data_IF_854995154890
#
_entry.id   IF_854995154890
#
_cell.length_a   1.000
_cell.length_b   1.000
_cell.length_c   1.000
_cell.angle_alpha   90.00
_cell.angle_beta   90.00
_cell.angle_gamma   90.00
#
_symmetry.space_group_name_H-M   'P 1'
#
loop_
_entity.id
_entity.type
_entity.pdbx_description
1 polymer ?
#
# COMPACT_ATOMS: atom_id res chain seq x y z
N UNK A 1 4.14 0.73 -8.43
CA UNK A 1 3.16 -0.20 -9.14
C UNK A 1 1.49 0.34 -8.74
N UNK A 2 0.37 -0.42 -8.60
CA UNK A 2 -0.51 0.18 -7.63
C UNK A 2 -0.94 -0.51 -6.22
N UNK A 3 -1.19 -0.02 -5.41
CA UNK A 3 -1.65 -0.38 -3.81
C UNK A 3 -2.56 -1.63 -4.44
N UNK A 4 -3.65 -1.50 -5.11
CA UNK A 4 -4.46 -2.68 -5.10
C UNK A 4 -3.77 -4.13 -5.75
N UNK A 5 -3.13 -3.65 -6.53
CA UNK A 5 -2.26 -4.77 -7.46
C UNK A 5 -1.39 -5.32 -6.81
N UNK A 6 -0.70 -4.88 -6.00
CA UNK A 6 0.72 -5.36 -4.88
C UNK A 6 -0.59 -6.33 -3.64
N UNK A 7 -1.31 -5.20 -2.68
CA UNK A 7 -2.41 -6.35 -1.91
C UNK A 7 -3.27 -7.80 -2.96
N UNK A 8 -3.58 -7.43 -4.23
CA UNK A 8 -4.12 -8.85 -4.73
C UNK A 8 -3.22 -9.74 -5.06
N UNK A 9 -1.71 -9.57 -5.50
CA UNK A 9 -0.68 -10.62 -5.48
C UNK A 9 0.02 -10.82 -4.34
N UNK A 10 -0.50 -10.27 -3.08
CA UNK A 10 -0.15 -10.51 -2.06
C UNK A 10 -1.12 -11.62 -0.88
N UNK A 11 -2.30 -11.62 -1.36
CA UNK A 11 -3.41 -12.59 -1.19
C UNK A 11 -3.60 -13.56 -1.82
N UNK A 12 -2.82 -13.75 -3.50
CA UNK A 12 -3.02 -14.63 -4.44
C UNK A 12 -2.14 -15.52 -3.27
N UNK A 13 -0.40 -14.90 -3.27
CA UNK A 13 0.67 -16.00 -2.44
C UNK A 13 0.35 -16.38 -1.60
N UNK A 14 -0.40 -15.69 -0.64
CA UNK A 14 -1.29 -16.39 1.05
C UNK A 14 -2.15 -17.45 0.61
N UNK A 15 -2.74 -17.08 -0.39
CA UNK A 15 -3.88 -18.32 -1.00
C UNK A 15 -2.70 -19.53 -1.30
N UNK A 16 -1.54 -19.34 -2.13
CA UNK A 16 -0.82 -20.29 -2.78
C UNK A 16 -0.07 -21.24 -1.15
N UNK A 17 -0.09 -20.63 -0.86
CA UNK A 17 1.04 -20.97 1.17
C UNK A 17 -0.07 -21.87 1.99
N UNK A 18 -1.18 -21.37 1.90
CA UNK A 18 -2.27 -22.08 2.72
C UNK A 18 -2.32 -23.69 1.68
N UNK A 19 -2.57 -23.14 0.10
CA UNK A 19 -2.16 -24.54 0.21
C UNK A 19 -1.14 -25.63 0.01
N UNK A 20 -0.26 -25.37 0.18
CA UNK A 20 0.86 -26.12 0.37
C UNK A 20 0.91 -26.33 1.74
N UNK A 21 0.70 -25.49 3.02
CA UNK A 21 0.37 -26.35 4.39
C UNK A 21 -0.38 -27.26 4.61
N UNK A 22 -1.72 -26.99 3.70
CA UNK A 22 -3.06 -28.33 3.40
C UNK A 22 -2.09 -29.33 3.28
N UNK A 23 -0.87 -29.11 2.13
CA UNK A 23 -0.37 -30.49 1.74
C UNK A 23 0.39 -31.10 1.85
N UNK A 24 0.95 -30.28 3.00
CA UNK A 24 1.91 -30.76 4.04
C UNK A 24 1.78 -31.19 5.29
N UNK A 25 0.11 -30.86 5.85
CA UNK A 25 -0.90 -31.64 6.33
C UNK A 25 -0.96 -33.30 6.40
N UNK A 26 -1.36 -33.23 5.13
CA UNK A 26 -1.97 -34.77 4.40
C UNK A 26 -0.71 -35.60 4.29
N UNK A 27 0.55 -34.82 3.78
CA UNK A 27 1.85 -36.09 4.01
C UNK A 27 2.44 -36.13 5.29
N UNK A 28 1.73 -35.58 6.05
CA UNK A 28 2.84 -35.77 7.49
C UNK A 28 1.48 -36.42 8.18
N UNK A 29 0.34 -36.65 8.20
CA UNK A 29 -0.64 -37.70 8.23
C UNK A 29 -0.57 -38.89 7.83
N UNK A 30 0.14 -39.21 6.75
CA UNK A 30 0.62 -40.88 6.30
C UNK A 30 2.28 -40.46 6.08
N UNK A 31 2.71 -40.52 7.59
CA UNK A 31 4.06 -40.90 8.06
C UNK A 31 5.04 -39.99 7.19
N UNK A 32 4.39 -39.28 5.81
CA UNK A 32 6.02 -38.61 5.17
C UNK A 32 6.20 -37.60 5.35
N UNK A 33 7.31 -37.85 6.15
CA UNK A 33 8.07 -36.39 6.93
C UNK A 33 8.49 -35.53 6.35
N UNK A 34 9.31 -36.21 4.45
CA UNK A 34 10.27 -35.17 4.07
C UNK A 34 9.76 -34.89 2.40
N UNK A 35 8.37 -35.32 2.29
CA UNK A 35 7.52 -33.92 1.73
C UNK A 35 6.51 -33.22 2.31
N UNK A 36 6.74 -33.67 3.52
CA UNK A 36 5.43 -32.62 4.51
C UNK A 36 6.47 -31.19 4.54
N UNK A 37 7.72 -31.11 4.95
CA UNK A 37 8.63 -30.27 4.97
C UNK A 37 8.88 -29.59 4.04
N UNK A 38 8.98 -30.13 2.49
CA UNK A 38 9.16 -29.92 1.23
C UNK A 38 8.25 -28.74 1.39
N UNK A 39 6.55 -29.37 1.72
CA UNK A 39 5.96 -28.53 0.86
C UNK A 39 5.47 -27.01 2.03
N UNK A 40 5.83 -27.43 3.29
CA UNK A 40 6.11 -26.18 4.07
C UNK A 40 7.02 -25.62 3.99
N UNK A 41 7.99 -25.58 3.70
CA UNK A 41 9.02 -24.78 3.11
C UNK A 41 8.79 -23.99 1.55
N UNK A 42 7.65 -24.45 1.20
CA UNK A 42 7.48 -23.83 -0.35
C UNK A 42 5.81 -22.97 0.25
N UNK A 43 5.28 -23.28 1.21
CA UNK A 43 4.25 -22.11 2.00
C UNK A 43 4.48 -21.17 2.45
N UNK A 44 6.09 -21.44 3.23
CA UNK A 44 6.61 -20.12 3.64
C UNK A 44 7.44 -19.32 2.35
N UNK A 45 7.47 -20.24 2.22
CA UNK A 45 8.42 -18.72 1.03
C UNK A 45 6.64 -18.34 -0.04
N UNK A 46 6.16 -18.68 0.09
CA UNK A 46 4.70 -18.44 -0.96
C UNK A 46 4.30 -16.96 0.24
N UNK A 47 4.82 -17.34 1.64
CA UNK A 47 4.39 -15.99 2.68
C UNK A 47 5.41 -15.08 2.40
N UNK A 48 6.54 -15.07 2.35
CA UNK A 48 7.74 -14.34 1.86
C UNK A 48 7.32 -13.53 0.74
N UNK A 49 6.95 -14.10 -0.23
CA UNK A 49 6.38 -13.09 -1.38
C UNK A 49 5.40 -12.11 -0.82
N UNK A 50 4.17 -12.81 -0.16
CA UNK A 50 3.35 -11.76 0.15
C UNK A 50 3.73 -10.97 0.70
N UNK A 51 4.62 -10.76 1.89
CA UNK A 51 5.14 -9.59 2.63
C UNK A 51 5.64 -9.03 1.63
N UNK A 52 6.56 -9.26 0.57
CA UNK A 52 7.58 -8.59 -0.39
C UNK A 52 6.18 -7.89 -1.21
N UNK A 53 4.90 -8.17 -1.27
CA UNK A 53 4.06 -7.45 -1.96
C UNK A 53 3.35 -6.22 -1.24
N UNK A 54 2.96 -6.55 0.22
CA UNK A 54 2.95 -5.92 1.34
C UNK A 54 3.52 -4.34 1.27
N UNK A 55 4.87 -4.84 1.65
CA UNK A 55 6.13 -3.88 1.70
C UNK A 55 5.76 -2.65 0.40
N UNK A 56 5.65 -3.02 -0.73
CA UNK A 56 6.06 -2.70 -2.26
C UNK A 56 4.39 -2.04 -1.70
N UNK A 57 3.16 -2.27 -1.64
CA UNK A 57 2.12 -1.43 -1.50
C UNK A 57 2.44 -0.46 -0.45
N UNK A 58 3.13 -0.14 0.77
CA UNK A 58 2.83 0.08 1.81
C UNK A 58 3.94 1.31 0.77
N UNK A 59 5.27 1.26 -0.17
CA UNK A 59 5.79 2.22 -0.86
C UNK A 59 5.16 3.11 -2.00
N UNK A 60 4.04 2.24 -2.61
CA UNK A 60 3.53 2.88 -3.38
C UNK A 60 2.38 3.74 -2.97
N UNK A 61 1.86 3.51 -1.49
CA UNK A 61 0.87 4.50 -0.52
C UNK A 61 1.68 5.91 -0.35
N UNK A 62 2.82 5.50 0.21
CA UNK A 62 4.05 6.82 0.52
C UNK A 62 4.07 7.72 -0.25
N UNK A 63 4.59 6.98 -1.48
CA UNK A 63 4.86 7.85 -2.78
C UNK A 63 3.69 8.21 -3.58
N UNK A 64 2.83 8.09 -2.92
CA UNK A 64 1.47 8.79 -3.63
C UNK A 64 1.01 9.89 -2.55
N UNK A 65 1.24 9.98 -1.64
CA UNK A 65 1.00 10.48 -0.10
C UNK A 65 1.45 11.74 -0.60
N UNK A 66 3.18 11.45 -0.17
CA UNK A 66 3.83 12.83 -0.74
C UNK A 66 3.48 13.35 -1.79
N UNK A 67 3.05 12.78 -2.85
CA UNK A 67 2.62 13.39 -4.21
C UNK A 67 1.53 14.71 -4.06
N UNK A 68 0.66 14.03 -3.11
CA UNK A 68 -0.19 15.02 -3.04
C UNK A 68 -0.05 15.77 -1.75
N UNK A 69 0.82 16.07 -1.28
CA UNK A 69 1.22 16.59 -0.12
C UNK A 69 2.06 17.60 -1.19
N UNK A 70 3.02 17.40 -2.27
CA UNK A 70 3.19 18.02 -3.17
C UNK A 70 2.60 19.22 -3.58
N UNK A 71 1.49 18.82 -4.07
CA UNK A 71 0.25 19.78 -5.01
C UNK A 71 -0.51 20.38 -3.83
N UNK A 72 -1.12 19.84 -2.40
CA UNK A 72 -0.98 20.92 -1.55
C UNK A 72 -0.11 21.76 -1.23
N UNK A 73 0.62 21.62 -1.14
CA UNK A 73 2.03 23.06 -0.86
C UNK A 73 2.06 23.51 -2.37
N UNK A 74 2.06 23.11 -2.92
CA UNK A 74 1.70 24.41 -4.63
C UNK A 74 0.52 25.07 -4.31
N UNK A 75 -0.62 24.35 -3.67
CA UNK A 75 -2.05 25.33 -4.01
C UNK A 75 -2.06 26.13 -2.82
N UNK A 76 -1.41 25.71 -1.52
CA UNK A 76 -1.29 26.47 -0.35
C UNK A 76 -0.37 27.74 -1.07
N UNK A 77 0.93 27.33 -1.67
CA UNK A 77 1.53 29.03 -1.86
C UNK A 77 1.01 29.87 -3.07
N UNK A 78 0.30 29.64 -3.82
CA UNK A 78 -0.75 30.19 -4.55
C UNK A 78 -1.85 31.18 -3.79
N UNK A 79 -2.09 30.42 -2.29
CA UNK A 79 -3.31 30.87 -1.67
C UNK A 79 -2.72 32.14 -0.80
N UNK A 80 -1.29 32.22 -0.61
CA UNK A 80 -0.14 33.08 0.14
C UNK A 80 -0.16 33.99 -1.01
N UNK A 81 0.25 33.89 -2.38
CA UNK A 81 0.48 35.15 -3.26
C UNK A 81 -0.63 35.90 -3.83
N UNK A 82 -1.82 35.04 -3.41
CA UNK A 82 -2.90 35.55 -4.36
C UNK A 82 -3.60 36.65 -3.00
N UNK A 83 -3.27 36.28 -1.72
CA UNK A 83 -3.70 37.19 -0.50
C UNK A 83 -3.22 38.65 -0.60
N UNK A 84 -1.48 38.04 -0.99
CA UNK A 84 -0.68 39.32 -0.71
C UNK A 84 -0.96 40.05 -1.68
N UNK A 85 -1.56 39.72 -2.77
CA UNK A 85 -2.41 40.62 -3.56
C UNK A 85 -3.59 41.40 -3.79
N UNK A 86 -4.10 40.77 -2.81
CA UNK A 86 -5.76 41.67 -1.65
C UNK A 86 -6.59 40.44 -2.62
N UNK A 87 -6.65 39.69 -3.29
CA UNK A 87 -7.48 38.91 -3.95
C UNK A 87 -8.01 37.60 -3.05
N UNK A 88 -8.56 38.00 -1.87
CA UNK A 88 -9.17 36.80 -1.19
C UNK A 88 -10.40 35.80 -1.33
N UNK A 89 -11.11 36.17 -2.14
CA UNK A 89 -12.06 35.05 -2.43
C UNK A 89 -10.81 33.82 -3.46
N UNK A 90 -9.91 34.29 -4.50
CA UNK A 90 -8.92 33.72 -4.53
C UNK A 90 -8.21 32.38 -4.07
N UNK A 91 -7.61 33.44 -2.71
CA UNK A 91 -6.71 33.12 -1.85
C UNK A 91 -7.89 31.93 -0.51
N UNK A 92 -8.20 31.99 -0.40
CA UNK A 92 -9.85 31.24 -0.18
C UNK A 92 -9.71 29.81 -0.92
N UNK A 93 -9.91 29.86 -1.81
CA UNK A 93 -10.39 28.29 -2.89
C UNK A 93 -8.95 27.72 -2.99
N UNK A 94 -7.78 28.32 -3.08
CA UNK A 94 -6.65 27.72 -3.33
C UNK A 94 -6.05 27.49 -1.96
N UNK A 95 -6.51 27.92 -0.54
CA UNK A 95 -6.30 27.48 0.60
C UNK A 95 -7.05 25.75 0.51
N UNK A 96 -8.36 26.11 0.39
CA UNK A 96 -9.30 24.91 0.67
C UNK A 96 -9.14 23.82 -0.28
N UNK A 97 -8.44 24.35 -1.57
CA UNK A 97 -7.58 23.25 -2.27
C UNK A 97 -6.72 22.52 -1.65
N UNK A 98 -6.15 23.08 -0.90
CA UNK A 98 -4.65 22.74 -0.29
C UNK A 98 -4.94 21.93 0.69
N UNK A 99 -6.37 21.84 1.87
CA UNK A 99 -6.51 21.32 2.46
C UNK A 99 -7.02 19.90 2.21
N UNK A 100 -7.85 20.10 1.36
CA UNK A 100 -8.39 18.68 0.00
C UNK A 100 -7.14 17.54 0.04
N UNK A 101 -6.35 18.46 -0.62
CA UNK A 101 -4.95 17.47 -0.75
C UNK A 101 -4.25 17.28 0.26
N UNK A 102 -4.05 17.67 1.38
CA UNK A 102 -3.49 17.10 2.63
C UNK A 102 -4.28 15.72 3.17
N UNK A 103 -5.71 16.07 3.55
CA UNK A 103 -6.66 15.03 3.72
C UNK A 103 -6.69 13.82 2.54
N UNK A 104 -6.52 14.13 1.13
CA UNK A 104 -6.37 12.62 0.53
C UNK A 104 -4.95 12.18 0.44
N UNK A 105 -3.86 12.95 1.26
CA UNK A 105 -2.68 12.16 1.55
C UNK A 105 -2.54 11.47 3.04
N UNK A 106 -3.49 11.73 3.62
CA UNK A 106 -3.88 11.21 4.92
C UNK A 106 -4.44 10.05 4.73
N UNK A 107 -5.57 9.80 3.89
CA UNK A 107 -6.28 8.73 3.99
C UNK A 107 -5.90 7.35 3.00
N UNK A 108 -4.62 7.87 2.26
CA UNK A 108 -3.96 6.64 1.87
C UNK A 108 -2.44 6.09 2.93
N UNK A 109 -2.61 6.84 3.98
CA UNK A 109 -1.84 6.21 5.18
C UNK A 109 -2.15 6.00 6.32
N UNK A 110 -3.75 6.06 6.70
CA UNK A 110 -3.99 6.11 7.41
C UNK A 110 -5.17 4.54 7.25
#
# INVERSE_FOLDING_TARGET
MGIDYQMHRASVNIAKGFRQFQKADNKLAKGNVDSAVKHFDKGLKCCVSAEDHFMKAEDDAYSKAGTEIDKGNKELKKSIDEYAQGNVDSAGRHYASAMNRYDEALDLIE
#
